data_IF_438414454862
#
_entry.id   IF_438414454862
#
_cell.length_a   1.000
_cell.length_b   1.000
_cell.length_c   1.000
_cell.angle_alpha   90.00
_cell.angle_beta   90.00
_cell.angle_gamma   90.00
#
_symmetry.space_group_name_H-M   'P 1'
#
loop_
_entity.id
_entity.type
_entity.pdbx_description
1 polymer ?
#
# COMPACT_ATOMS: atom_id res chain seq x y z
N UNK A 1 -8.19 -3.05 -15.06
CA UNK A 1 -9.17 -3.39 -14.11
C UNK A 1 -7.66 -3.88 -13.15
N UNK A 2 -8.38 -3.87 -11.43
CA UNK A 2 -8.00 -3.89 -10.60
C UNK A 2 -7.96 -5.18 -10.38
N UNK A 3 -7.01 -5.91 -9.46
CA UNK A 3 -7.30 -7.46 -9.44
C UNK A 3 -8.74 -7.69 -8.23
N UNK A 4 -9.53 -9.16 -7.89
CA UNK A 4 -10.55 -9.35 -7.24
C UNK A 4 -10.03 -9.04 -5.64
N UNK A 5 -8.85 -9.50 -5.58
CA UNK A 5 -8.63 -9.31 -4.13
C UNK A 5 -7.09 -9.14 -4.23
N UNK A 6 -5.99 -9.08 -3.37
CA UNK A 6 -4.61 -8.90 -3.32
C UNK A 6 -4.38 -10.09 -2.10
N UNK A 7 -3.93 -11.55 -2.10
CA UNK A 7 -3.49 -12.13 -1.57
C UNK A 7 -2.05 -11.53 -0.90
N UNK A 8 -1.73 -11.45 0.32
CA UNK A 8 -0.85 -11.18 1.03
C UNK A 8 -0.09 -11.76 1.87
N UNK A 9 1.44 -12.19 2.39
CA UNK A 9 1.71 -13.00 3.44
C UNK A 9 2.39 -12.15 4.13
N UNK A 10 2.42 -12.47 5.57
CA UNK A 10 3.27 -11.33 6.74
C UNK A 10 3.42 -12.07 8.00
N UNK A 11 4.35 -11.97 8.30
CA UNK A 11 5.22 -12.86 9.29
C UNK A 11 4.19 -14.23 9.49
N UNK A 12 4.86 -14.86 8.04
CA UNK A 12 4.14 -16.42 8.36
C UNK A 12 2.49 -16.55 8.02
N UNK A 13 1.63 -15.59 8.12
CA UNK A 13 0.22 -15.41 8.13
C UNK A 13 0.06 -14.99 6.88
N UNK A 14 -1.17 -15.89 6.32
CA UNK A 14 -1.62 -15.54 4.69
C UNK A 14 -3.23 -14.31 5.23
N UNK A 15 -2.77 -13.08 4.35
CA UNK A 15 -3.89 -11.87 4.75
C UNK A 15 -4.56 -11.87 3.02
N UNK A 16 -5.85 -11.94 3.13
CA UNK A 16 -6.45 -11.68 1.76
C UNK A 16 -7.09 -10.34 2.00
N UNK A 17 -7.03 -9.81 0.83
CA UNK A 17 -7.42 -8.37 1.17
C UNK A 17 -8.51 -8.04 0.08
N UNK A 18 -9.64 -7.73 0.25
CA UNK A 18 -10.95 -7.37 -0.72
C UNK A 18 -10.90 -5.87 -0.86
N UNK A 19 -11.33 -5.69 -2.49
CA UNK A 19 -11.70 -4.19 -2.35
C UNK A 19 -12.75 -3.81 -1.48
N UNK A 20 -13.55 -4.47 -1.01
CA UNK A 20 -14.41 -3.54 -0.08
C UNK A 20 -13.50 -3.41 1.59
N UNK A 21 -12.49 -3.47 1.26
CA UNK A 21 -11.58 -3.19 2.90
C UNK A 21 -10.98 -1.76 2.17
N UNK A 22 -10.46 -0.94 3.08
CA UNK A 22 -9.96 0.11 2.71
C UNK A 22 -8.03 -0.29 2.57
N UNK A 23 -7.81 -1.38 3.75
CA UNK A 23 -6.67 -1.60 2.80
C UNK A 23 -6.06 -2.16 1.99
N UNK A 24 -7.16 -2.62 1.60
CA UNK A 24 -6.71 -3.04 -0.37
C UNK A 24 -6.35 -2.02 -1.18
N UNK A 25 -6.86 -0.83 -1.09
CA UNK A 25 -6.99 0.15 -1.85
C UNK A 25 -5.87 1.80 -1.44
N UNK A 26 -5.35 1.38 -0.20
CA UNK A 26 -4.70 1.96 0.46
C UNK A 26 -3.00 1.52 0.19
N UNK A 27 -3.02 0.03 0.28
CA UNK A 27 -1.83 -1.01 -0.41
C UNK A 27 -1.80 -0.57 -2.08
N UNK A 28 -2.65 -0.56 -2.50
CA UNK A 28 -2.32 -0.63 -4.25
C UNK A 28 -1.90 0.57 -4.61
N UNK A 29 -2.85 1.80 -3.85
CA UNK A 29 -1.67 2.71 -3.98
C UNK A 29 -0.67 2.93 -3.68
N UNK A 30 0.15 2.21 -2.35
CA UNK A 30 1.80 2.35 -1.92
C UNK A 30 2.68 1.73 -3.37
N UNK A 31 1.98 0.26 -3.45
CA UNK A 31 2.58 -0.58 -4.11
C UNK A 31 2.65 0.10 -5.75
N UNK A 32 1.56 0.93 -6.46
CA UNK A 32 2.04 1.61 -7.20
C UNK A 32 2.80 2.64 -7.51
N UNK A 33 2.84 3.61 -6.62
CA UNK A 33 3.64 4.46 -5.91
C UNK A 33 4.93 4.56 -5.74
N UNK A 34 5.28 2.91 -5.41
CA UNK A 34 6.92 2.81 -4.90
C UNK A 34 7.30 2.90 -5.70
N UNK A 35 7.59 2.69 -6.81
CA UNK A 35 8.61 2.87 -8.07
C UNK A 35 8.52 4.80 -8.42
N UNK A 36 7.43 4.95 -8.11
CA UNK A 36 7.35 6.55 -8.57
C UNK A 36 7.83 7.64 -7.84
N UNK A 37 7.77 7.02 -5.89
CA UNK A 37 7.85 7.86 -5.15
C UNK A 37 8.98 9.25 -5.53
N UNK A 38 10.24 8.60 -5.84
CA UNK A 38 11.49 9.63 -5.90
C UNK A 38 11.50 9.82 -7.11
N UNK A 39 10.61 9.76 -8.05
CA UNK A 39 11.04 10.24 -9.74
C UNK A 39 9.93 11.66 -10.23
N UNK A 40 10.42 12.71 -10.89
CA UNK A 40 9.26 13.69 -11.54
C UNK A 40 8.23 13.07 -12.56
N UNK A 41 8.28 11.71 -12.83
CA UNK A 41 7.39 11.01 -14.09
C UNK A 41 5.47 11.70 -13.26
N UNK A 42 5.49 12.28 -12.78
CA UNK A 42 3.65 12.95 -12.50
C UNK A 42 3.90 13.92 -11.66
N UNK A 43 3.03 15.07 -11.97
CA UNK A 43 2.68 16.14 -11.16
C UNK A 43 2.03 15.94 -9.99
N UNK A 44 3.07 16.43 -9.07
CA UNK A 44 2.92 16.42 -7.54
C UNK A 44 2.35 17.86 -6.98
N UNK A 45 1.46 18.33 -5.83
CA UNK A 45 0.85 19.37 -5.51
C UNK A 45 2.27 19.95 -4.43
N UNK A 46 2.84 18.65 -3.89
CA UNK A 46 3.85 19.20 -3.06
C UNK A 46 5.57 18.85 -3.27
N UNK A 47 6.37 19.20 -2.49
CA UNK A 47 7.58 19.42 -2.93
C UNK A 47 8.41 17.60 -2.47
N UNK A 48 9.33 17.52 -3.70
CA UNK A 48 9.74 16.25 -4.19
C UNK A 48 10.38 15.83 -2.72
N UNK A 49 10.87 16.61 -1.90
CA UNK A 49 11.59 16.22 -0.15
C UNK A 49 10.21 15.21 0.69
N UNK A 50 9.04 15.82 0.37
CA UNK A 50 7.85 14.90 1.37
C UNK A 50 7.62 13.62 0.92
N UNK A 51 7.38 13.34 -0.91
CA UNK A 51 7.44 12.08 -1.07
C UNK A 51 8.64 11.18 -0.54
N UNK A 52 9.93 11.43 -1.12
CA UNK A 52 10.98 10.91 -0.56
C UNK A 52 11.43 10.59 0.77
N UNK A 53 10.39 11.11 1.96
CA UNK A 53 10.28 10.23 3.30
C UNK A 53 9.23 8.89 3.59
N UNK A 54 8.25 8.90 2.21
CA UNK A 54 7.60 7.70 2.47
C UNK A 54 5.92 8.41 1.58
N UNK A 55 5.06 7.08 2.15
CA UNK A 55 4.01 7.89 2.09
C UNK A 55 2.76 8.57 3.47
N UNK A 56 2.23 9.33 2.63
CA UNK A 56 1.77 10.27 4.22
C UNK A 56 0.25 9.99 4.07
N UNK A 57 -0.95 10.37 4.42
CA UNK A 57 -2.17 10.46 4.83
C UNK A 57 -2.86 11.55 3.12
N UNK A 58 -2.02 12.59 3.11
CA UNK A 58 -2.96 13.32 2.11
C UNK A 58 -2.20 13.35 0.62
N UNK A 59 -1.24 12.40 0.42
CA UNK A 59 -1.15 12.08 -0.95
C UNK A 59 -1.95 10.56 -1.23
N UNK A 60 -2.04 10.12 -0.35
CA UNK A 60 -2.80 8.47 -0.39
C UNK A 60 -4.39 9.04 -0.63
N UNK A 61 -5.02 9.77 0.10
CA UNK A 61 -5.97 9.94 0.13
C UNK A 61 -6.22 11.20 -1.33
N UNK A 62 -5.46 12.07 -1.76
CA UNK A 62 -5.82 12.71 -3.55
C UNK A 62 -5.69 11.66 -4.01
N UNK A 63 -4.73 10.75 -4.58
CA UNK A 63 -5.17 9.77 -5.25
C UNK A 63 -6.44 8.90 -5.32
N UNK A 64 -6.83 8.46 -4.12
CA UNK A 64 -8.26 7.87 -3.78
C UNK A 64 -9.27 8.30 -4.08
N UNK A 65 -9.18 10.01 -4.06
CA UNK A 65 -10.18 10.85 -4.44
C UNK A 65 -10.64 10.74 -6.13
N UNK A 66 -9.52 10.84 -6.50
CA UNK A 66 -9.64 10.29 -8.21
C UNK A 66 -10.72 9.41 -8.35
N UNK A 67 -10.59 8.23 -7.69
CA UNK A 67 -11.43 6.93 -8.15
C UNK A 67 -13.04 7.07 -7.77
N UNK A 68 -13.34 6.45 -8.51
CA UNK A 68 -14.93 6.78 -8.82
C UNK A 68 -15.85 5.94 -7.68
N UNK A 69 -16.98 6.81 -7.05
CA UNK A 69 -17.34 6.73 -5.67
C UNK A 69 -18.08 4.92 -5.59
N UNK A 70 -18.03 3.97 -6.66
CA UNK A 70 -18.40 2.23 -6.53
C UNK A 70 -17.15 1.81 -6.10
N UNK A 71 -15.96 2.57 -6.03
CA UNK A 71 -15.02 1.70 -5.81
C UNK A 71 -14.07 2.71 -4.35
N UNK A 72 -14.77 3.99 -4.34
CA UNK A 72 -14.04 4.49 -3.01
C UNK A 72 -15.11 5.54 -2.42
N UNK A 73 -16.24 4.92 -1.72
CA UNK A 73 -17.25 5.56 -1.19
C UNK A 73 -16.60 6.81 -0.49
N UNK A 74 -17.94 8.14 -0.49
CA UNK A 74 -17.52 9.37 0.09
C UNK A 74 -17.47 9.44 1.33
N UNK A 75 -18.06 8.62 2.24
CA UNK A 75 -17.71 7.74 3.54
C UNK A 75 -16.40 7.98 4.19
N UNK A 76 -15.48 7.36 2.59
CA UNK A 76 -14.08 7.55 3.19
C UNK A 76 -13.24 8.26 2.85
N UNK A 77 -14.01 9.11 2.14
CA UNK A 77 -13.35 10.59 1.86
C UNK A 77 -12.66 11.53 2.78
N UNK A 78 -12.15 10.97 3.76
CA UNK A 78 -11.36 11.87 4.86
C UNK A 78 -9.91 11.45 5.33
N UNK A 79 -9.12 12.45 5.55
CA UNK A 79 -7.64 12.38 6.35
C UNK A 79 -7.87 11.55 7.27
N UNK A 80 -8.41 11.71 8.64
CA UNK A 80 -9.15 11.02 9.80
C UNK A 80 -9.05 9.20 9.45
N UNK A 81 -9.91 8.85 8.19
CA UNK A 81 -10.51 7.87 8.10
C UNK A 81 -9.13 7.07 7.77
N UNK A 82 -8.59 7.36 6.59
CA UNK A 82 -7.15 7.09 6.11
C UNK A 82 -6.04 6.56 7.32
N UNK A 83 -6.20 7.97 8.36
CA UNK A 83 -5.00 7.92 9.64
C UNK A 83 -5.44 6.58 10.55
N UNK A 84 -6.72 6.35 10.28
CA UNK A 84 -7.45 5.32 10.77
C UNK A 84 -7.09 3.64 10.76
N UNK A 85 -7.14 3.77 9.12
CA UNK A 85 -6.72 2.54 8.47
C UNK A 85 -5.34 2.20 8.63
N UNK A 86 -4.24 3.49 8.13
CA UNK A 86 -3.14 3.48 8.76
C UNK A 86 -2.22 2.56 10.17
N UNK A 87 -3.25 3.40 11.14
CA UNK A 87 -2.70 3.38 12.52
C UNK A 87 -2.87 2.19 12.75
N UNK A 88 -4.13 1.35 12.24
CA UNK A 88 -4.42 -0.07 12.65
C UNK A 88 -3.83 -1.53 11.73
N UNK A 89 -3.12 -0.85 11.03
CA UNK A 89 -2.54 -2.24 9.96
C UNK A 89 -1.33 -2.23 10.12
N UNK A 90 -0.77 -1.11 11.36
CA UNK A 90 0.52 -1.06 11.01
C UNK A 90 1.17 -2.06 11.51
N UNK A 91 2.77 -2.46 11.31
CA UNK A 91 3.44 -3.48 12.18
C UNK A 91 3.15 -3.51 13.90
N UNK A 92 3.38 -2.45 14.23
CA UNK A 92 3.49 -2.12 15.68
C UNK A 92 1.94 -1.31 16.24
N UNK A 93 1.29 -1.67 15.30
CA UNK A 93 -0.54 -1.78 16.24
C UNK A 93 -0.92 -2.90 17.15
N UNK A 94 -1.40 -2.28 18.46
CA UNK A 94 -1.89 -2.81 19.65
C UNK A 94 -3.49 -3.09 19.37
N UNK A 95 -4.05 -2.58 18.00
CA UNK A 95 -5.21 -3.49 17.75
C UNK A 95 -4.73 -4.85 17.47
N UNK A 96 -6.05 -5.47 17.80
CA UNK A 96 -5.90 -7.27 17.14
C UNK A 96 -7.47 -7.28 16.26
N UNK A 97 -7.28 -7.80 15.02
CA UNK A 97 -5.71 -8.59 14.32
C UNK A 97 -5.48 -7.47 13.41
N UNK A 98 -4.06 -6.89 13.85
CA UNK A 98 -3.40 -6.35 13.13
C UNK A 98 -2.71 -7.10 11.96
N UNK A 99 -3.14 -6.05 10.83
CA UNK A 99 -2.47 -6.93 9.51
C UNK A 99 -0.66 -6.73 9.08
N UNK A 100 -0.63 -5.81 9.92
CA UNK A 100 1.18 -5.52 9.54
C UNK A 100 1.86 -5.43 8.12
N UNK A 101 0.68 -4.49 7.28
CA UNK A 101 0.96 -4.14 6.00
C UNK A 101 1.53 -3.31 6.14
N UNK A 102 2.19 -2.61 6.42
CA UNK A 102 3.37 -1.43 6.63
C UNK A 102 3.79 -0.60 7.57
N UNK A 103 5.15 -0.12 7.63
CA UNK A 103 5.85 -0.09 9.19
C UNK A 103 5.55 1.69 8.52
N UNK A 104 5.35 2.04 9.86
CA UNK A 104 5.79 3.78 10.12
C UNK A 104 7.52 4.12 10.62
N UNK A 105 7.62 4.84 9.16
CA UNK A 105 9.24 5.26 9.08
C UNK A 105 9.55 6.42 9.78
N UNK A 106 8.55 7.74 10.03
CA UNK A 106 8.30 9.26 10.35
C UNK A 106 7.42 9.13 11.12
N UNK A 107 6.97 10.10 12.17
CA UNK A 107 5.79 10.57 12.08
C UNK A 107 5.10 11.29 10.94
N UNK A 108 3.84 10.19 11.16
CA UNK A 108 2.95 10.71 9.12
C UNK A 108 3.39 9.79 8.16
N UNK A 109 4.48 9.19 8.18
CA UNK A 109 5.07 8.57 6.78
C UNK A 109 5.29 7.18 7.22
N UNK A 110 4.63 6.23 6.21
CA UNK A 110 4.64 5.45 6.12
C UNK A 110 5.30 4.47 5.25
N UNK A 111 5.79 3.46 4.79
CA UNK A 111 6.39 1.97 3.95
C UNK A 111 5.65 1.15 3.69
N UNK A 112 5.11 0.42 2.55
CA UNK A 112 5.02 -1.03 2.77
C UNK A 112 5.85 -1.94 3.86
N UNK A 113 5.65 -3.20 4.28
CA UNK A 113 6.08 -3.60 5.06
C UNK A 113 7.04 -4.31 4.19
N UNK A 114 8.55 -4.35 4.44
CA UNK A 114 9.35 -5.18 4.02
C UNK A 114 9.86 -6.39 3.76
N UNK A 115 9.10 -6.83 4.67
CA UNK A 115 9.33 -8.38 5.12
C UNK A 115 7.66 -8.94 4.36
N UNK A 116 7.11 -8.27 3.70
CA UNK A 116 6.22 -8.76 2.87
C UNK A 116 6.15 -9.53 2.00
N UNK A 117 5.20 -10.49 1.46
CA UNK A 117 5.14 -11.19 0.25
C UNK A 117 3.87 -10.80 -0.36
N UNK A 118 3.76 -10.72 -1.89
CA UNK A 118 2.86 -10.74 -2.74
C UNK A 118 2.51 -12.07 -3.15
N UNK A 119 1.21 -12.15 -3.82
CA UNK A 119 0.74 -13.42 -4.76
C UNK A 119 0.71 -13.00 -5.81
N UNK A 120 2.11 -13.96 -6.25
CA UNK A 120 2.20 -13.11 -8.18
C UNK A 120 2.80 -14.51 -8.22
N UNK A 121 2.47 -14.62 -9.93
CA UNK A 121 2.87 -14.91 -10.89
C UNK A 121 4.54 -15.50 -11.26
N UNK A 122 4.80 -16.67 -10.54
CA UNK A 122 6.27 -17.25 -10.68
C UNK A 122 7.00 -16.94 -12.06
N UNK A 123 8.13 -16.22 -11.99
CA UNK A 123 8.59 -15.76 -13.34
C UNK A 123 9.22 -17.12 -14.58
N UNK A 124 9.23 -18.24 -14.00
CA UNK A 124 9.61 -19.45 -14.25
C UNK A 124 8.56 -20.62 -14.99
N UNK A 125 7.26 -20.12 -14.42
CA UNK A 125 6.20 -21.20 -14.59
C UNK A 125 4.82 -20.80 -14.45
N UNK A 126 4.62 -19.74 -14.44
CA UNK A 126 2.88 -19.21 -14.93
C UNK A 126 2.30 -19.74 -13.46
N UNK A 127 2.91 -20.56 -12.54
CA UNK A 127 2.14 -20.56 -11.22
C UNK A 127 2.20 -19.65 -10.18
N UNK A 128 1.72 -19.19 -9.30
CA UNK A 128 0.79 -18.77 -8.27
C UNK A 128 1.97 -18.43 -7.39
N UNK A 129 2.91 -17.66 -6.81
CA UNK A 129 3.98 -18.27 -5.64
C UNK A 129 4.04 -17.24 -4.53
N UNK A 130 4.32 -16.55 -3.81
CA UNK A 130 5.05 -15.73 -2.33
C UNK A 130 6.17 -15.43 -3.44
N UNK A 131 5.80 -13.64 -3.83
CA UNK A 131 7.52 -13.36 -3.84
C UNK A 131 7.23 -12.35 -2.98
N UNK A 132 8.77 -12.10 -2.82
CA UNK A 132 9.35 -10.75 -1.87
C UNK A 132 9.06 -9.74 -2.70
N UNK A 133 9.06 -8.62 -1.52
CA UNK A 133 8.02 -7.45 -2.43
C UNK A 133 9.14 -6.69 -3.01
N UNK A 134 10.11 -6.62 -3.00
CA UNK A 134 10.90 -6.11 -3.56
C UNK A 134 11.52 -6.70 -4.95
N UNK A 135 11.18 -8.15 -5.48
CA UNK A 135 11.21 -8.72 -6.45
C UNK A 135 9.57 -8.45 -7.18
N UNK A 136 8.65 -8.54 -6.44
CA UNK A 136 7.33 -8.28 -7.44
C UNK A 136 6.97 -6.80 -7.41
N UNK A 137 7.92 -5.91 -6.68
CA UNK A 137 7.73 -4.14 -7.35
C UNK A 137 9.28 -4.34 -8.51
N UNK A 138 10.05 -4.91 -8.67
CA UNK A 138 10.79 -5.02 -9.36
C UNK A 138 12.20 -3.82 -8.95
N UNK A 139 12.19 -3.80 -7.72
CA UNK A 139 13.10 -2.95 -6.85
C UNK A 139 14.39 -2.73 -6.96
N UNK A 140 14.92 -4.12 -7.74
CA UNK A 140 16.21 -4.78 -7.81
C UNK A 140 17.57 -3.70 -8.77
N UNK A 141 16.91 -2.40 -8.80
CA UNK A 141 18.14 -1.36 -9.19
C UNK A 141 19.15 -1.09 -8.76
N UNK A 142 19.44 -1.47 -7.52
CA UNK A 142 20.59 -1.07 -6.42
C UNK A 142 21.50 -2.22 -6.56
#
# INVERSE_FOLDING_TARGET
>A
MAPGALDVQVDHRLVRLERSQAEYWVLSVMLAGLKTMGMRVSPRPLPMQRYRRGFFADAILAVLETLPEALWPTARRKRTYINHVLARAELGANYRPARQLWVRVQQGYYMPNPAMKLRAPRQTDSTMGWVDLDKACNLDWV
#
